data_IF_261961773920
#
_entry.id   IF_261961773920
#
_cell.length_a   1.000
_cell.length_b   1.000
_cell.length_c   1.000
_cell.angle_alpha   90.00
_cell.angle_beta   90.00
_cell.angle_gamma   90.00
#
_symmetry.space_group_name_H-M   'P 1'
#
loop_
_entity.id
_entity.type
_entity.pdbx_description
1 polymer ?
#
# COMPACT_ATOMS: atom_id res chain seq x y z
N UNK A 1 -39.92 48.18 38.62
CA UNK A 1 -38.26 47.55 38.46
C UNK A 1 -37.49 47.67 37.50
N UNK A 2 -36.87 48.79 37.66
CA UNK A 2 -35.96 49.08 37.12
C UNK A 2 -34.78 48.03 36.85
N UNK A 3 -34.17 47.92 35.52
CA UNK A 3 -33.53 49.30 34.47
C UNK A 3 -32.32 48.36 34.08
N UNK A 4 -32.41 49.19 32.62
CA UNK A 4 -30.82 48.89 31.52
C UNK A 4 -30.94 47.74 30.54
N UNK A 5 -30.82 47.76 29.34
CA UNK A 5 -30.14 49.42 28.78
C UNK A 5 -29.39 48.59 27.14
N UNK A 6 -30.31 48.75 26.22
CA UNK A 6 -29.20 49.59 25.22
C UNK A 6 -28.17 48.28 24.41
N UNK A 7 -28.10 48.43 23.20
CA UNK A 7 -28.63 49.36 21.64
C UNK A 7 -29.10 48.27 20.73
N UNK A 8 -29.62 48.33 19.93
CA UNK A 8 -29.87 47.87 18.69
C UNK A 8 -30.94 48.87 18.03
N UNK A 9 -30.40 50.03 16.75
CA UNK A 9 -31.22 50.34 16.09
C UNK A 9 -30.69 51.56 15.42
N UNK A 10 -30.72 51.73 14.27
CA UNK A 10 -30.31 52.79 12.69
C UNK A 10 -28.57 52.64 12.18
N UNK A 11 -28.93 52.56 10.89
CA UNK A 11 -29.56 53.05 9.92
C UNK A 11 -28.77 52.42 8.16
N UNK A 12 -29.79 52.48 7.90
CA UNK A 12 -29.82 51.58 6.00
C UNK A 12 -30.08 53.27 5.30
N UNK A 13 -29.35 53.29 4.06
CA UNK A 13 -29.44 54.03 3.27
C UNK A 13 -28.60 55.79 3.17
N UNK A 14 -27.65 55.96 2.34
CA UNK A 14 -27.63 57.22 1.16
C UNK A 14 -26.39 57.15 0.38
N UNK A 15 -26.67 57.13 -1.05
CA UNK A 15 -25.84 57.64 -1.97
C UNK A 15 -24.65 56.57 -2.94
N UNK A 16 -25.16 56.57 -3.64
CA UNK A 16 -24.82 56.22 -5.00
C UNK A 16 -24.20 57.42 -5.81
N UNK A 17 -22.91 57.84 -5.96
CA UNK A 17 -22.58 58.46 -7.53
C UNK A 17 -21.47 59.43 -7.56
N UNK A 18 -20.52 59.26 -7.87
CA UNK A 18 -19.95 60.31 -8.83
C UNK A 18 -18.75 59.50 -9.28
N UNK A 19 -18.56 59.58 -10.57
CA UNK A 19 -17.77 59.12 -11.45
C UNK A 19 -16.38 60.16 -11.81
N UNK A 20 -15.05 60.18 -11.52
CA UNK A 20 -14.08 60.88 -12.33
C UNK A 20 -12.69 59.93 -12.60
N UNK A 21 -12.99 59.97 -14.06
CA UNK A 21 -11.93 59.44 -15.07
C UNK A 21 -10.46 60.02 -14.92
N UNK A 22 -9.29 59.32 -14.99
CA UNK A 22 -8.39 60.17 -15.26
C UNK A 22 -7.39 59.01 -16.26
N UNK A 23 -6.91 59.16 -17.44
CA UNK A 23 -6.18 58.06 -18.26
C UNK A 23 -4.92 58.63 -17.88
N UNK A 24 -4.28 57.37 -18.21
CA UNK A 24 -2.56 57.31 -18.65
C UNK A 24 -2.36 56.52 -19.95
N UNK A 25 -1.72 56.99 -20.50
CA UNK A 25 -1.48 56.57 -21.99
C UNK A 25 -0.38 55.57 -22.53
N UNK A 26 -0.51 54.83 -23.36
CA UNK A 26 0.43 53.77 -23.33
C UNK A 26 2.05 54.07 -24.20
N UNK A 27 2.46 53.04 -24.04
CA UNK A 27 2.99 52.67 -25.87
C UNK A 27 3.14 50.98 -25.58
N UNK A 28 3.18 50.21 -26.55
CA UNK A 28 3.65 49.12 -26.92
C UNK A 28 4.94 48.62 -27.29
N UNK A 29 5.60 47.72 -26.66
CA UNK A 29 6.94 46.74 -27.08
C UNK A 29 6.48 45.45 -28.26
N UNK A 30 6.41 46.22 -29.43
CA UNK A 30 6.41 44.63 -30.39
C UNK A 30 7.58 43.70 -30.37
N UNK A 31 7.27 42.57 -30.44
CA UNK A 31 7.81 41.62 -31.27
C UNK A 31 9.39 41.57 -31.66
N UNK A 32 10.03 40.47 -31.61
CA UNK A 32 11.14 39.94 -32.55
C UNK A 32 10.53 38.04 -32.41
N UNK A 33 10.07 38.13 -33.13
CA UNK A 33 9.89 36.49 -33.63
C UNK A 33 11.02 36.28 -35.08
N UNK A 34 11.69 35.45 -35.23
CA UNK A 34 12.73 35.20 -35.98
C UNK A 34 12.81 33.13 -35.80
N UNK A 35 13.79 32.64 -36.39
CA UNK A 35 12.69 31.20 -36.93
C UNK A 35 13.03 30.01 -36.56
N UNK A 36 12.51 28.77 -36.82
CA UNK A 36 12.50 27.54 -37.08
C UNK A 36 13.63 26.22 -36.56
N UNK A 37 13.49 26.18 -35.46
CA UNK A 37 14.79 25.04 -35.52
C UNK A 37 13.36 23.61 -34.61
N UNK A 38 12.86 22.80 -35.78
CA UNK A 38 12.14 21.72 -35.67
C UNK A 38 12.79 20.78 -34.53
N UNK A 39 12.25 20.70 -33.43
CA UNK A 39 12.66 19.57 -32.23
C UNK A 39 11.56 18.66 -32.16
N UNK A 40 12.09 17.35 -33.58
CA UNK A 40 11.32 15.79 -33.86
C UNK A 40 10.88 15.96 -32.06
N UNK A 41 9.61 15.82 -31.97
CA UNK A 41 9.21 14.82 -30.67
C UNK A 41 9.04 13.72 -30.86
N UNK A 42 10.21 12.99 -30.27
CA UNK A 42 10.87 11.74 -29.98
C UNK A 42 9.93 11.83 -28.39
N UNK A 43 8.63 11.19 -28.45
CA UNK A 43 7.88 10.70 -27.11
C UNK A 43 9.04 10.07 -26.16
N UNK A 44 8.96 9.99 -24.93
CA UNK A 44 9.20 9.03 -23.80
C UNK A 44 9.46 7.63 -24.41
N UNK A 45 10.42 6.96 -24.46
CA UNK A 45 10.34 5.77 -25.12
C UNK A 45 9.71 4.94 -24.10
N UNK A 46 8.94 3.54 -24.32
CA UNK A 46 8.30 2.64 -23.44
C UNK A 46 8.94 2.44 -22.48
N UNK A 47 8.57 2.00 -21.60
CA UNK A 47 9.05 1.81 -20.40
C UNK A 47 10.25 0.31 -20.50
N UNK A 48 11.20 0.16 -20.08
CA UNK A 48 11.82 -1.27 -20.63
C UNK A 48 11.54 -2.05 -19.53
N UNK A 49 10.47 -3.41 -20.50
CA UNK A 49 9.96 -4.67 -19.24
C UNK A 49 10.80 -4.55 -18.03
N UNK A 50 10.44 -5.06 -17.15
CA UNK A 50 10.71 -4.83 -15.83
C UNK A 50 12.10 -6.46 -15.83
N UNK A 51 13.23 -5.70 -15.59
CA UNK A 51 14.12 -6.93 -15.24
C UNK A 51 13.79 -8.37 -14.97
N UNK A 52 13.70 -9.42 -15.71
CA UNK A 52 13.74 -10.77 -15.05
C UNK A 52 14.43 -10.66 -13.37
N UNK A 53 13.38 -11.26 -12.60
CA UNK A 53 13.97 -11.43 -11.22
C UNK A 53 15.14 -12.47 -11.41
N UNK A 54 15.91 -12.24 -12.17
CA UNK A 54 17.45 -13.41 -12.10
C UNK A 54 18.46 -13.07 -11.77
N UNK A 55 18.89 -11.82 -10.49
CA UNK A 55 19.83 -11.57 -9.67
C UNK A 55 20.06 -11.91 -8.34
N UNK A 56 18.84 -13.08 -7.70
CA UNK A 56 18.54 -13.34 -6.18
C UNK A 56 18.62 -14.95 -5.92
N UNK A 57 18.55 -15.44 -7.11
CA UNK A 57 18.67 -16.92 -6.92
C UNK A 57 19.41 -17.88 -6.07
N UNK A 58 20.51 -16.98 -5.33
CA UNK A 58 21.36 -17.74 -4.21
C UNK A 58 20.76 -17.26 -2.86
N UNK A 59 20.29 -16.47 -2.24
CA UNK A 59 19.72 -15.57 -1.02
C UNK A 59 18.92 -16.35 0.14
N UNK A 60 18.08 -16.93 -0.86
CA UNK A 60 17.02 -17.39 -0.35
C UNK A 60 16.60 -19.20 -0.14
N UNK A 61 17.64 -19.64 -0.64
CA UNK A 61 17.18 -21.19 -0.56
C UNK A 61 17.11 -22.00 0.43
N UNK A 62 17.78 -21.70 1.61
CA UNK A 62 17.31 -22.31 3.05
C UNK A 62 15.84 -21.84 3.52
N UNK A 63 15.76 -20.99 3.33
CA UNK A 63 14.30 -20.06 3.57
C UNK A 63 12.85 -20.77 2.40
N UNK A 64 13.67 -21.53 1.39
CA UNK A 64 12.11 -21.77 0.55
C UNK A 64 11.50 -22.77 0.77
N UNK A 65 10.10 -23.11 -0.17
CA UNK A 65 9.48 -24.73 0.34
C UNK A 65 9.63 -25.35 -0.06
N UNK A 66 9.75 -26.51 0.39
CA UNK A 66 10.17 -28.31 -0.27
C UNK A 66 9.66 -27.71 -1.88
N UNK A 67 8.44 -27.49 -2.43
CA UNK A 67 7.88 -27.13 -3.61
C UNK A 67 7.64 -25.87 -3.14
N UNK A 68 7.12 -25.20 -5.14
CA UNK A 68 6.05 -24.30 -5.11
C UNK A 68 4.72 -24.45 -4.41
N UNK A 69 4.22 -23.79 -3.57
CA UNK A 69 2.91 -23.54 -3.31
C UNK A 69 2.11 -23.08 -4.12
N UNK A 70 0.75 -23.97 -4.18
CA UNK A 70 -0.26 -23.68 -4.72
C UNK A 70 -1.37 -22.61 -4.59
N UNK A 71 -1.91 -21.40 -5.17
CA UNK A 71 -2.00 -20.14 -4.49
C UNK A 71 -3.67 -19.97 -5.13
N UNK A 72 -4.34 -19.36 -5.14
CA UNK A 72 -5.87 -19.03 -4.77
C UNK A 72 -5.85 -17.38 -4.92
N UNK A 73 -6.17 -16.65 -6.05
CA UNK A 73 -6.55 -15.23 -5.73
C UNK A 73 -7.97 -15.23 -5.79
N UNK A 74 -8.91 -14.46 -4.40
CA UNK A 74 -10.08 -14.68 -4.45
C UNK A 74 -10.16 -12.75 -4.65
N UNK A 75 -11.16 -12.39 -5.59
CA UNK A 75 -11.13 -11.15 -5.97
C UNK A 75 -10.49 -10.93 -7.55
N UNK A 76 -9.81 -11.67 -7.81
CA UNK A 76 -9.00 -11.94 -9.44
C UNK A 76 -9.14 -10.95 -9.86
N UNK A 77 -10.36 -10.37 -10.68
CA UNK A 77 -10.76 -9.48 -11.91
C UNK A 77 -10.45 -8.45 -11.60
N UNK A 78 -10.60 -8.38 -9.84
CA UNK A 78 -10.42 -6.37 -9.64
C UNK A 78 -9.09 -6.04 -9.82
N UNK A 79 -8.92 -4.43 -9.63
CA UNK A 79 -7.29 -4.19 -9.21
C UNK A 79 -6.46 -4.37 -8.66
N UNK A 80 -6.59 -4.96 -7.68
CA UNK A 80 -5.88 -5.26 -6.52
C UNK A 80 -5.21 -6.96 -6.93
N UNK A 81 -6.80 -8.02 -7.16
CA UNK A 81 -6.52 -8.92 -7.84
C UNK A 81 -5.81 -9.11 -9.04
N UNK A 82 -5.46 -8.12 -10.51
CA UNK A 82 -4.81 -8.35 -11.23
C UNK A 82 -3.11 -8.25 -10.88
N UNK A 83 -3.23 -7.11 -10.13
CA UNK A 83 -1.71 -6.36 -9.30
C UNK A 83 -1.13 -8.15 -8.90
N UNK A 84 -2.38 -9.14 -7.34
CA UNK A 84 -1.30 -10.11 -7.44
C UNK A 84 -1.21 -11.68 -8.36
N UNK A 85 -1.76 -11.24 -9.70
CA UNK A 85 -1.36 -12.61 -11.07
C UNK A 85 -0.54 -11.52 -11.53
N UNK A 86 -0.05 -10.28 -11.58
CA UNK A 86 1.34 -9.78 -12.16
C UNK A 86 2.39 -10.29 -11.20
N UNK A 87 2.53 -9.96 -9.96
CA UNK A 87 3.64 -10.23 -9.13
C UNK A 87 3.95 -11.32 -8.72
N UNK A 88 2.87 -12.39 -9.36
CA UNK A 88 2.67 -14.09 -8.94
C UNK A 88 3.40 -14.61 -10.34
N UNK A 89 3.81 -13.91 -11.12
CA UNK A 89 4.10 -14.28 -12.26
C UNK A 89 5.29 -14.90 -12.68
N UNK A 90 5.62 -15.93 -12.47
CA UNK A 90 6.95 -16.46 -12.44
C UNK A 90 7.23 -16.52 -10.82
N UNK A 91 7.03 -16.33 -10.27
CA UNK A 91 7.06 -16.31 -8.22
C UNK A 91 8.10 -17.45 -7.85
N UNK A 92 9.35 -17.34 -7.63
CA UNK A 92 10.10 -18.87 -7.26
C UNK A 92 9.28 -19.92 -6.16
N UNK A 93 8.60 -19.42 -5.23
CA UNK A 93 7.60 -19.56 -4.21
C UNK A 93 6.15 -19.99 -4.40
N UNK A 94 5.59 -19.68 -5.49
CA UNK A 94 4.08 -19.71 -5.53
C UNK A 94 3.39 -19.66 -7.15
N UNK A 95 3.04 -20.50 -6.93
CA UNK A 95 1.89 -21.01 -8.48
C UNK A 95 0.49 -20.33 -8.09
N UNK A 96 0.28 -19.75 -8.97
CA UNK A 96 -0.91 -19.22 -9.65
C UNK A 96 -2.03 -20.41 -9.96
N UNK A 97 -2.68 -21.21 -9.06
CA UNK A 97 -3.55 -22.42 -9.84
C UNK A 97 -5.07 -22.17 -9.56
N UNK A 98 -5.90 -21.01 -8.93
CA UNK A 98 -7.30 -21.15 -8.72
C UNK A 98 -7.11 -19.10 -8.61
N UNK A 99 -8.51 -19.25 -9.80
CA UNK A 99 -8.66 -17.52 -9.89
C UNK A 99 -10.32 -17.00 -9.28
N UNK A 100 -10.64 -17.00 -7.98
CA UNK A 100 -12.17 -16.31 -7.69
C UNK A 100 -12.56 -15.43 -7.93
N UNK A 101 -13.36 -15.12 -8.65
CA UNK A 101 -14.31 -13.71 -8.95
C UNK A 101 -16.14 -13.78 -8.76
N UNK A 102 -16.71 -12.73 -8.97
CA UNK A 102 -18.10 -12.66 -8.83
C UNK A 102 -18.52 -14.02 -9.50
N UNK A 103 -20.10 -14.06 -8.56
CA UNK A 103 -20.57 -15.38 -10.19
C UNK A 103 -21.10 -14.86 -11.76
N UNK A 104 -21.12 -13.69 -11.58
CA UNK A 104 -21.32 -13.01 -13.56
C UNK A 104 -19.32 -13.78 -14.17
N UNK A 105 -18.51 -13.49 -13.45
CA UNK A 105 -17.14 -14.15 -13.81
C UNK A 105 -16.74 -15.86 -13.97
N UNK A 106 -17.26 -15.81 -12.66
CA UNK A 106 -17.67 -17.75 -12.78
C UNK A 106 -17.79 -18.73 -14.16
N UNK A 107 -17.33 -19.47 -14.12
CA UNK A 107 -17.37 -20.26 -15.73
C UNK A 107 -16.49 -19.90 -16.65
N UNK A 108 -16.30 -18.75 -16.57
CA UNK A 108 -15.26 -18.07 -17.96
C UNK A 108 -14.06 -18.03 -17.51
N UNK A 109 -13.21 -18.63 -18.92
CA UNK A 109 -11.52 -18.05 -19.19
C UNK A 109 -11.54 -16.57 -18.49
N UNK A 110 -10.41 -16.64 -17.60
CA UNK A 110 -10.14 -15.24 -17.00
C UNK A 110 -9.93 -14.22 -17.57
N UNK A 111 -9.22 -14.53 -19.11
CA UNK A 111 -8.26 -12.99 -19.71
C UNK A 111 -9.94 -12.40 -20.50
N UNK A 112 -11.07 -13.49 -20.93
CA UNK A 112 -12.20 -12.58 -21.31
C UNK A 112 -13.34 -12.24 -19.98
N UNK A 113 -12.97 -12.56 -18.76
CA UNK A 113 -13.85 -12.09 -17.72
C UNK A 113 -13.13 -10.68 -17.04
N UNK A 114 -12.01 -10.41 -17.32
CA UNK A 114 -10.85 -9.24 -16.37
C UNK A 114 -11.12 -8.31 -17.42
N UNK A 115 -11.35 -6.90 -17.18
CA UNK A 115 -10.91 -6.43 -17.73
C UNK A 115 -9.41 -5.95 -17.34
N UNK A 116 -8.37 -5.83 -17.82
CA UNK A 116 -7.29 -5.79 -17.28
C UNK A 116 -6.89 -4.56 -17.63
N UNK A 117 -6.34 -3.91 -16.72
CA UNK A 117 -5.72 -2.21 -16.89
C UNK A 117 -4.28 -1.67 -16.41
N UNK A 118 -3.78 -2.93 -16.01
CA UNK A 118 -2.22 -3.06 -16.01
C UNK A 118 -1.84 -2.57 -17.19
N UNK A 119 -0.29 -2.22 -16.85
CA UNK A 119 0.27 -2.22 -18.68
C UNK A 119 0.88 -3.81 -19.00
N UNK A 120 0.31 -3.68 -20.73
CA UNK A 120 0.81 -5.01 -20.97
C UNK A 120 -0.52 -5.84 -21.06
N UNK A 121 0.20 -7.38 -21.60
CA UNK A 121 -1.13 -8.43 -21.30
C UNK A 121 -1.33 -8.92 -20.66
N UNK A 122 -2.41 -9.42 -20.04
CA UNK A 122 -2.64 -10.89 -19.69
C UNK A 122 -1.67 -11.49 -19.39
N UNK A 123 -0.98 -12.36 -17.89
CA UNK A 123 0.11 -13.39 -18.29
C UNK A 123 -0.55 -14.76 -18.63
N UNK A 124 -0.17 -15.29 -19.97
CA UNK A 124 -0.70 -16.44 -20.65
C UNK A 124 -0.72 -17.37 -20.03
N UNK A 125 0.54 -17.74 -18.66
CA UNK A 125 -0.10 -18.84 -17.97
C UNK A 125 -1.54 -19.09 -17.02
N UNK A 126 -2.01 -17.75 -17.00
CA UNK A 126 -3.62 -18.00 -16.14
C UNK A 126 -4.70 -17.43 -16.87
N UNK A 127 -4.16 -16.91 -18.22
CA UNK A 127 -5.83 -16.23 -19.23
C UNK A 127 -6.65 -16.95 -19.91
N UNK A 128 -6.02 -18.80 -19.72
CA UNK A 128 -7.09 -19.48 -20.21
C UNK A 128 -7.45 -20.23 -18.78
N UNK A 129 -7.49 -19.92 -17.54
CA UNK A 129 -7.76 -20.94 -16.26
C UNK A 129 -9.18 -20.65 -16.30
N UNK A 130 -10.60 -20.83 -15.82
CA UNK A 130 -11.73 -21.02 -15.71
C UNK A 130 -11.80 -20.18 -14.23
N UNK A 131 -12.21 -19.47 -14.49
CA UNK A 131 -12.62 -18.64 -13.02
C UNK A 131 -13.78 -19.50 -12.34
N UNK A 132 -12.84 -19.20 -10.81
CA UNK A 132 -14.05 -20.16 -10.38
C UNK A 132 -15.26 -19.04 -8.98
N UNK A 133 -16.10 -19.76 -8.50
CA UNK A 133 -17.09 -18.99 -7.65
C UNK A 133 -15.93 -18.91 -6.17
N UNK A 134 -16.20 -17.71 -5.46
CA UNK A 134 -15.25 -17.70 -4.07
C UNK A 134 -15.22 -18.82 -2.97
N UNK A 135 -15.38 -19.87 -3.39
CA UNK A 135 -16.23 -20.77 -1.93
C UNK A 135 -14.92 -21.86 -1.98
N UNK A 136 -15.00 -22.08 -0.68
CA UNK A 136 -13.46 -23.43 -0.39
C UNK A 136 -13.74 -24.73 -1.41
N UNK A 137 -14.80 -25.10 -1.50
CA UNK A 137 -15.22 -26.78 -2.31
C UNK A 137 -14.44 -26.05 -3.53
N UNK A 138 -14.63 -24.95 -4.11
CA UNK A 138 -14.08 -24.65 -5.39
C UNK A 138 -12.34 -24.76 -5.19
N UNK A 139 -11.81 -24.18 -4.29
CA UNK A 139 -10.72 -24.74 -4.23
C UNK A 139 -9.90 -25.28 -2.80
N UNK A 140 -10.17 -27.22 -3.22
CA UNK A 140 -9.48 -28.04 -2.51
C UNK A 140 -8.03 -28.15 -3.20
N UNK A 141 -7.31 -27.33 -4.29
CA UNK A 141 -6.67 -27.73 -5.33
C UNK A 141 -5.62 -26.96 -4.89
N UNK A 142 -5.69 -25.86 -3.71
CA UNK A 142 -4.63 -24.55 -3.43
C UNK A 142 -4.17 -24.61 -1.68
N UNK A 143 -2.87 -24.14 -1.21
CA UNK A 143 -2.14 -24.77 -0.41
C UNK A 143 -2.55 -23.73 0.68
N UNK A 144 -2.91 -22.27 -0.48
CA UNK A 144 -3.45 -20.73 0.30
C UNK A 144 -3.69 -19.79 -0.55
N UNK A 145 -4.80 -18.98 0.02
CA UNK A 145 -5.32 -17.76 -0.61
C UNK A 145 -4.80 -16.68 -0.31
N UNK A 146 -4.62 -15.53 -1.74
CA UNK A 146 -4.77 -14.24 -1.38
C UNK A 146 -6.16 -13.95 -1.56
N UNK A 147 -6.92 -12.83 -0.78
CA UNK A 147 -7.98 -12.47 -0.97
C UNK A 147 -7.74 -10.52 -1.13
N UNK A 148 -8.08 -10.39 -2.34
CA UNK A 148 -8.57 -9.43 -2.86
C UNK A 148 -9.81 -8.75 -2.98
N UNK A 149 -10.65 -9.74 -1.99
CA UNK A 149 -12.17 -8.92 -1.99
C UNK A 149 -12.66 -7.84 -1.30
N UNK A 150 -13.39 -7.22 -2.20
CA UNK A 150 -14.32 -6.09 -1.48
C UNK A 150 -14.57 -6.51 0.07
N UNK A 151 -14.87 -5.33 0.46
CA UNK A 151 -14.72 -5.24 2.31
C UNK A 151 -16.18 -5.90 2.38
N UNK A 152 -17.01 -5.38 1.62
CA UNK A 152 -18.25 -5.74 1.75
C UNK A 152 -19.17 -6.98 1.48
N UNK A 153 -17.93 -8.18 1.16
CA UNK A 153 -18.21 -9.78 0.84
C UNK A 153 -16.88 -10.47 1.57
N UNK A 154 -15.90 -9.70 1.54
CA UNK A 154 -15.03 -10.60 2.30
C UNK A 154 -14.73 -11.12 3.80
N UNK A 155 -15.55 -10.83 4.73
CA UNK A 155 -15.61 -11.23 6.39
C UNK A 155 -16.12 -12.36 6.20
N UNK A 156 -17.37 -12.95 5.35
CA UNK A 156 -17.86 -14.33 5.10
C UNK A 156 -17.03 -15.20 4.39
N UNK A 157 -16.01 -14.94 3.53
CA UNK A 157 -15.85 -15.28 2.47
C UNK A 157 -14.56 -15.62 2.97
N UNK A 158 -13.98 -15.15 3.55
CA UNK A 158 -12.41 -15.01 4.26
C UNK A 158 -12.55 -16.31 5.69
N UNK A 159 -13.62 -15.85 6.28
CA UNK A 159 -13.76 -16.92 7.47
C UNK A 159 -14.28 -18.52 6.92
N UNK A 160 -15.01 -18.39 5.64
CA UNK A 160 -15.38 -19.65 5.26
C UNK A 160 -14.03 -20.82 4.50
N UNK A 161 -13.10 -19.71 4.00
CA UNK A 161 -11.61 -20.13 3.59
C UNK A 161 -10.92 -20.67 5.11
N UNK A 162 -11.00 -20.24 5.77
CA UNK A 162 -10.01 -20.49 7.08
C UNK A 162 -11.10 -21.77 8.01
N UNK A 163 -12.58 -21.20 7.93
CA UNK A 163 -12.80 -22.69 8.52
C UNK A 163 -12.96 -24.00 7.59
N UNK A 164 -12.72 -24.51 6.42
CA UNK A 164 -12.31 -24.86 5.67
C UNK A 164 -11.00 -25.76 5.65
N UNK A 165 -10.37 -24.67 6.54
CA UNK A 165 -8.63 -25.03 6.81
C UNK A 165 -7.91 -24.66 5.76
N UNK A 166 -7.69 -23.31 5.21
CA UNK A 166 -7.17 -22.76 4.12
C UNK A 166 -7.04 -21.84 4.87
N UNK A 167 -5.48 -20.96 4.77
CA UNK A 167 -4.91 -20.09 5.19
C UNK A 167 -4.95 -18.81 4.05
N UNK A 168 -5.61 -18.00 4.97
CA UNK A 168 -6.12 -16.23 4.27
C UNK A 168 -4.85 -15.28 4.10
N UNK A 169 -4.47 -14.66 3.35
CA UNK A 169 -3.91 -12.92 3.16
C UNK A 169 -4.37 -12.77 2.94
N UNK A 170 -4.87 -11.62 3.73
CA UNK A 170 -6.35 -10.84 3.23
C UNK A 170 -5.81 -9.43 3.05
N UNK A 171 -6.22 -8.55 1.84
CA UNK A 171 -6.01 -6.80 1.89
C UNK A 171 -7.56 -6.28 2.50
N UNK A 172 -8.73 -6.99 2.50
CA UNK A 172 -9.70 -6.24 3.18
C UNK A 172 -9.71 -6.03 4.51
N UNK A 173 -10.29 -4.97 4.78
CA UNK A 173 -10.45 -3.91 6.70
C UNK A 173 -11.17 -4.98 7.31
N UNK A 174 -11.99 -6.02 7.07
CA UNK A 174 -12.90 -6.87 8.19
C UNK A 174 -11.96 -6.96 9.45
N UNK A 175 -10.45 -7.79 9.00
CA UNK A 175 -10.32 -8.43 10.13
C UNK A 175 -8.63 -8.10 10.41
N UNK A 176 -9.08 -6.74 10.25
CA UNK A 176 -7.80 -5.88 10.52
C UNK A 176 -7.12 -5.35 11.78
N UNK A 177 -8.22 -5.14 12.85
CA UNK A 177 -8.24 -4.85 14.01
C UNK A 177 -8.86 -6.21 15.10
N UNK A 178 -9.43 -7.14 14.40
CA UNK A 178 -9.40 -8.51 15.16
C UNK A 178 -8.20 -8.50 16.42
N UNK A 179 -8.57 -9.19 17.75
CA UNK A 179 -7.20 -9.17 18.89
C UNK A 179 -6.25 -9.95 18.35
N UNK A 180 -6.45 -11.09 17.91
CA UNK A 180 -5.66 -12.46 17.95
C UNK A 180 -5.08 -12.44 16.12
N UNK A 181 -6.15 -11.56 15.30
CA UNK A 181 -5.73 -11.69 13.74
C UNK A 181 -4.56 -10.26 13.82
N UNK A 182 -3.11 -10.95 13.00
CA UNK A 182 -1.83 -10.13 12.40
C UNK A 182 -2.01 -8.99 11.57
N UNK A 183 -2.14 -7.51 11.85
CA UNK A 183 -2.11 -6.68 11.02
C UNK A 183 -0.61 -5.94 10.57
N UNK A 184 -0.44 -6.87 9.56
CA UNK A 184 1.26 -7.20 9.11
C UNK A 184 1.74 -5.84 7.76
N UNK A 185 2.79 -5.11 8.36
CA UNK A 185 3.83 -4.82 7.48
C UNK A 185 5.00 -5.46 7.25
N UNK A 186 5.94 -6.23 6.55
CA UNK A 186 6.89 -7.13 6.26
C UNK A 186 7.71 -6.60 7.00
N UNK A 187 8.47 -5.11 6.85
CA UNK A 187 9.74 -4.74 7.70
C UNK A 187 9.89 -3.81 8.35
N UNK A 188 8.47 -3.89 9.15
CA UNK A 188 8.06 -2.84 10.65
C UNK A 188 7.51 -3.82 11.20
N UNK A 189 6.92 -4.84 11.22
CA UNK A 189 6.51 -5.64 12.53
C UNK A 189 6.31 -6.99 12.03
N UNK A 190 7.39 -7.82 11.50
CA UNK A 190 7.44 -9.49 11.26
C UNK A 190 7.66 -10.35 12.50
N UNK A 191 7.88 -9.78 13.47
CA UNK A 191 6.87 -10.59 14.83
C UNK A 191 5.64 -10.76 14.87
N UNK A 192 4.93 -9.90 14.78
CA UNK A 192 3.69 -10.25 14.86
C UNK A 192 2.91 -11.18 14.25
N UNK A 193 3.29 -11.54 12.71
CA UNK A 193 2.76 -13.04 11.85
C UNK A 193 2.33 -13.88 12.98
N UNK A 194 3.85 -14.29 14.20
CA UNK A 194 3.86 -15.27 14.74
C UNK A 194 2.54 -15.28 15.73
N UNK A 195 1.71 -14.15 15.86
CA UNK A 195 0.30 -14.27 16.60
C UNK A 195 -0.64 -15.13 16.04
N UNK A 196 -0.59 -15.48 14.58
CA UNK A 196 -1.11 -16.72 14.01
C UNK A 196 -1.67 -17.95 14.83
N UNK A 197 -0.76 -18.20 15.69
CA UNK A 197 -0.23 -19.51 16.67
C UNK A 197 -1.81 -19.50 17.33
N UNK A 198 -2.25 -18.02 17.91
CA UNK A 198 -3.15 -18.57 19.01
C UNK A 198 -4.20 -18.09 18.33
N UNK A 199 -4.84 -18.54 16.93
CA UNK A 199 -6.07 -18.65 16.12
C UNK A 199 -6.35 -19.82 16.44
N UNK A 200 -7.27 -20.20 16.34
CA UNK A 200 -8.31 -21.41 17.14
C UNK A 200 -7.76 -22.22 15.64
N UNK A 201 -8.23 -21.94 14.70
CA UNK A 201 -8.12 -22.58 13.08
C UNK A 201 -6.76 -23.60 12.84
N UNK A 202 -5.87 -22.54 13.41
CA UNK A 202 -4.07 -23.02 13.57
C UNK A 202 -3.88 -23.88 14.34
N UNK A 203 -4.32 -24.38 15.65
CA UNK A 203 -4.53 -25.60 15.98
C UNK A 203 -5.22 -26.50 15.60
N UNK A 204 -6.78 -26.27 14.70
CA UNK A 204 -7.53 -27.22 14.29
C UNK A 204 -7.12 -27.99 12.91
N UNK A 205 -6.19 -26.71 12.56
CA UNK A 205 -6.07 -27.72 10.66
C UNK A 205 -5.15 -26.84 10.42
N UNK A 206 -3.97 -25.93 11.13
CA UNK A 206 -3.05 -25.05 10.44
C UNK A 206 -3.88 -24.01 9.37
N UNK A 207 -4.87 -23.53 9.47
CA UNK A 207 -5.19 -22.49 8.83
C UNK A 207 -5.53 -21.36 9.58
N UNK A 208 -5.34 -20.53 9.40
CA UNK A 208 -4.81 -19.00 9.88
C UNK A 208 -5.34 -17.36 8.64
N UNK A 209 -5.95 -16.46 9.47
CA UNK A 209 -5.87 -15.52 8.55
C UNK A 209 -4.87 -14.04 8.83
N UNK A 210 -4.80 -13.54 7.88
CA UNK A 210 -3.22 -12.16 8.60
C UNK A 210 -3.90 -11.39 7.52
N UNK A 211 -3.69 -10.15 7.68
CA UNK A 211 -4.01 -8.83 6.78
C UNK A 211 -2.74 -8.56 6.59
N UNK A 212 -3.00 -7.47 5.55
CA UNK A 212 -1.49 -6.23 5.30
C UNK A 212 -2.96 -4.86 5.85
N UNK A 213 -1.81 -4.05 6.02
CA UNK A 213 -2.45 -2.92 5.83
C UNK A 213 -3.13 -1.96 5.04
N UNK A 214 -3.54 -0.58 5.59
CA UNK A 214 -4.27 0.34 4.73
C UNK A 214 -3.37 0.81 3.44
N UNK A 215 -2.87 1.33 2.41
CA UNK A 215 -2.61 1.42 1.77
C UNK A 215 -0.98 2.45 2.02
N UNK A 216 -2.82 3.65 2.36
CA UNK A 216 -1.53 5.25 2.89
C UNK A 216 -0.47 4.91 4.43
N UNK A 217 -1.59 3.68 5.82
CA UNK A 217 -0.52 3.41 6.24
C UNK A 217 0.31 2.80 6.29
N UNK A 218 0.89 1.90 5.06
CA UNK A 218 1.98 1.17 4.88
C UNK A 218 3.18 1.92 4.79
N UNK A 219 2.51 3.07 3.69
CA UNK A 219 3.68 3.54 3.66
C UNK A 219 4.15 4.70 4.42
N UNK A 220 2.93 5.49 5.31
CA UNK A 220 3.75 5.91 6.67
C UNK A 220 4.30 5.14 7.96
N UNK A 221 3.63 4.08 7.92
CA UNK A 221 4.61 3.20 9.34
C UNK A 221 5.93 2.89 8.49
N UNK A 222 6.41 2.68 7.09
CA UNK A 222 7.71 2.23 6.77
C UNK A 222 8.80 3.73 7.25
N UNK A 223 8.22 4.64 6.85
CA UNK A 223 8.85 6.07 7.26
C UNK A 223 8.86 6.22 9.10
N UNK A 224 7.87 5.89 9.36
CA UNK A 224 7.68 6.20 11.06
C UNK A 224 8.62 5.24 11.90
N UNK A 225 8.77 4.26 11.52
CA UNK A 225 9.11 2.90 11.95
C UNK A 225 10.69 3.16 12.51
N UNK A 226 11.52 3.63 11.69
CA UNK A 226 13.24 4.19 11.96
C UNK A 226 13.02 5.59 13.06
N UNK A 227 12.15 6.04 13.11
CA UNK A 227 12.37 7.28 13.70
C UNK A 227 11.87 7.04 14.93
N UNK A 228 10.66 6.43 15.06
CA UNK A 228 10.06 5.72 16.32
C UNK A 228 11.41 5.05 17.39
N UNK A 229 12.25 4.47 16.34
CA UNK A 229 12.99 3.66 17.15
C UNK A 229 14.38 4.22 17.38
N UNK A 230 14.49 5.25 16.81
CA UNK A 230 15.99 6.29 16.91
C UNK A 230 15.78 7.29 18.11
N UNK A 231 14.76 7.48 17.80
CA UNK A 231 13.93 9.34 18.39
C UNK A 231 12.92 8.76 19.46
N UNK A 232 12.07 8.27 19.03
CA UNK A 232 10.41 8.01 19.51
C UNK A 232 9.77 9.74 19.17
N UNK A 233 8.88 8.69 18.83
CA UNK A 233 7.39 9.59 17.91
C UNK A 233 6.37 10.64 19.15
N UNK A 234 6.06 11.84 19.67
CA UNK A 234 5.74 12.18 20.49
C UNK A 234 4.30 12.72 20.22
N UNK A 235 4.13 13.27 18.81
CA UNK A 235 2.47 13.28 18.06
C UNK A 235 3.24 13.52 16.61
N UNK A 236 1.91 13.29 15.66
CA UNK A 236 2.59 12.86 14.41
C UNK A 236 1.07 13.99 13.62
N UNK A 237 1.03 14.25 12.79
CA UNK A 237 0.18 15.05 11.60
C UNK A 237 0.67 14.93 10.16
N UNK A 238 -0.42 14.04 9.68
CA UNK A 238 -0.24 13.59 8.23
C UNK A 238 -1.60 14.05 7.63
N UNK A 239 -1.17 14.08 6.22
CA UNK A 239 -2.06 14.90 4.92
C UNK A 239 -1.94 13.97 3.92
N UNK A 240 -2.54 13.41 3.18
CA UNK A 240 -2.43 12.50 2.21
C UNK A 240 -3.21 13.16 1.11
N UNK A 241 -2.44 12.67 -0.12
CA UNK A 241 -2.68 12.97 -1.11
C UNK A 241 -3.10 11.53 -2.39
N UNK A 242 -4.03 10.88 -2.16
CA UNK A 242 -3.79 9.54 -2.08
C UNK A 242 -4.38 9.71 -4.17
N UNK A 243 -3.95 8.45 -4.75
CA UNK A 243 -4.25 8.27 -6.15
C UNK A 243 -5.07 7.25 -5.77
N UNK A 244 -5.90 7.84 -7.56
CA UNK A 244 -7.47 6.68 -7.58
C UNK A 244 -7.51 5.53 -8.02
N UNK A 245 -6.02 4.45 -8.40
CA UNK A 245 -6.41 3.36 -8.10
C UNK A 245 -6.65 2.63 -6.54
N UNK A 246 -6.68 3.02 -5.56
CA UNK A 246 -6.83 3.02 -4.26
C UNK A 246 -8.08 2.86 -3.92
N UNK A 247 -8.93 3.41 -5.09
CA UNK A 247 -10.62 3.43 -5.07
C UNK A 247 -11.31 2.21 -5.96
N UNK A 248 -10.10 1.50 -6.52
CA UNK A 248 -10.75 -0.22 -6.95
C UNK A 248 -11.01 0.02 -8.56
N UNK A 249 -11.60 -0.40 -9.66
CA UNK A 249 -12.54 -0.31 -10.84
C UNK A 249 -14.06 -0.93 -10.51
N UNK A 250 -15.08 -0.15 -11.02
CA UNK A 250 -14.94 1.57 -11.29
C UNK A 250 -14.20 2.64 -10.98
N UNK A 251 -14.36 2.25 -9.67
CA UNK A 251 -13.41 3.60 -9.28
C UNK A 251 -14.23 4.61 -8.74
N UNK A 252 -13.95 6.03 -9.32
CA UNK A 252 -13.97 7.08 -9.04
C UNK A 252 -14.07 7.69 -10.77
N UNK A 253 -15.08 8.31 -10.83
CA UNK A 253 -15.18 9.05 -12.43
C UNK A 253 -14.56 10.07 -12.65
N UNK A 254 -14.25 9.99 -13.66
CA UNK A 254 -13.05 10.77 -14.05
C UNK A 254 -13.95 12.73 -13.98
N UNK A 255 -15.39 12.63 -14.20
CA UNK A 255 -15.73 14.04 -13.71
C UNK A 255 -15.42 14.71 -12.07
N UNK A 256 -15.31 13.53 -11.47
CA UNK A 256 -14.78 13.36 -9.84
C UNK A 256 -13.55 13.99 -9.88
N UNK A 257 -12.58 14.03 -10.69
CA UNK A 257 -11.47 13.90 -10.43
C UNK A 257 -10.52 14.78 -11.44
N UNK A 258 -11.05 14.96 -12.56
CA UNK A 258 -10.75 15.95 -13.82
C UNK A 258 -10.66 17.82 -12.94
N UNK A 259 -9.67 18.23 -12.96
CA UNK A 259 -9.69 19.45 -12.79
C UNK A 259 -9.72 19.51 -10.84
N UNK A 260 -9.71 18.11 -10.54
CA UNK A 260 -10.08 18.47 -9.50
C UNK A 260 -9.24 17.78 -8.15
N UNK A 261 -9.78 18.03 -6.73
CA UNK A 261 -9.40 17.30 -5.38
C UNK A 261 -10.24 17.53 -4.67
N UNK A 262 -10.58 15.23 -3.85
CA UNK A 262 -11.31 15.47 -3.33
C UNK A 262 -10.75 15.15 -1.82
N UNK A 263 -11.61 16.52 -1.08
CA UNK A 263 -10.78 16.27 0.39
C UNK A 263 -10.92 15.36 1.61
N UNK A 264 -12.23 14.13 1.08
CA UNK A 264 -12.56 13.31 1.89
C UNK A 264 -12.00 11.70 1.21
N UNK A 265 -11.62 10.56 2.02
CA UNK A 265 -11.97 9.36 1.96
C UNK A 265 -13.19 8.54 2.94
N UNK A 266 -13.90 7.93 2.06
CA UNK A 266 -14.80 7.31 3.45
C UNK A 266 -13.99 6.41 4.54
N UNK A 267 -13.60 6.97 6.08
CA UNK A 267 -13.25 5.98 6.93
C UNK A 267 -11.90 5.97 6.79
N UNK A 268 -10.88 6.32 5.83
CA UNK A 268 -9.38 6.41 5.45
C UNK A 268 -8.95 7.67 6.47
N UNK A 269 -8.89 8.26 7.21
CA UNK A 269 -8.96 9.15 8.48
C UNK A 269 -8.62 8.28 9.58
N UNK A 270 -10.23 7.65 9.68
CA UNK A 270 -9.87 6.54 11.08
C UNK A 270 -9.26 5.33 11.20
N UNK A 271 -9.10 4.71 9.85
CA UNK A 271 -7.91 3.45 10.02
C UNK A 271 -6.80 4.33 9.82
N UNK A 272 -6.02 5.35 9.33
CA UNK A 272 -4.95 6.21 9.75
C UNK A 272 -4.43 6.21 10.78
N UNK A 273 -5.56 6.63 11.83
CA UNK A 273 -5.50 6.65 13.00
C UNK A 273 -5.61 5.80 13.92
N UNK A 274 -5.96 4.60 13.42
CA UNK A 274 -5.80 3.01 14.18
C UNK A 274 -4.82 2.07 13.75
N UNK A 275 -4.72 1.56 12.50
CA UNK A 275 -3.51 0.97 11.81
C UNK A 275 -2.51 1.05 12.67
N UNK A 276 -1.84 2.04 12.13
CA UNK A 276 -0.50 2.24 13.04
C UNK A 276 -0.32 1.91 14.42
N UNK A 277 -1.43 2.06 15.43
CA UNK A 277 -1.11 1.82 16.63
C UNK A 277 -0.46 0.28 16.72
N UNK A 278 -1.30 -0.67 16.27
CA UNK A 278 -1.50 -2.14 16.14
C UNK A 278 0.22 -2.71 15.24
N UNK A 279 0.45 -1.68 14.53
CA UNK A 279 1.49 -2.11 14.03
C UNK A 279 2.58 -1.61 14.14
N UNK A 280 2.72 -0.32 14.77
CA UNK A 280 4.49 0.08 15.36
C UNK A 280 4.18 -0.42 16.50
N UNK A 281 2.91 -1.17 17.34
CA UNK A 281 3.01 -1.83 18.77
C UNK A 281 3.71 -3.03 18.73
N UNK A 282 3.40 -3.75 19.60
CA UNK A 282 4.07 -4.95 20.31
C UNK A 282 3.29 -6.48 20.06
N UNK A 283 3.90 -7.32 20.29
CA UNK A 283 3.37 -8.60 20.66
C UNK A 283 3.21 -8.30 22.26
N UNK A 284 1.75 -8.82 22.81
CA UNK A 284 1.77 -8.58 24.31
C UNK A 284 2.49 -10.11 24.72
N UNK A 285 2.51 -10.16 26.07
CA UNK A 285 3.16 -11.01 26.61
C UNK A 285 2.79 -12.21 26.91
N UNK A 286 1.78 -12.49 26.05
CA UNK A 286 1.18 -14.21 25.84
C UNK A 286 1.59 -14.73 25.01
N UNK A 287 1.87 -13.89 24.02
CA UNK A 287 2.04 -14.08 22.15
C UNK A 287 0.67 -14.54 21.60
N UNK A 288 -0.79 -13.90 22.06
CA UNK A 288 -1.55 -13.97 21.55
C UNK A 288 -2.85 -13.06 20.76
N UNK A 289 -2.14 -11.81 21.17
CA UNK A 289 -2.74 -10.40 20.93
C UNK A 289 -1.60 -9.13 20.48
N UNK A 290 -1.77 -8.30 20.38
CA UNK A 290 -1.10 -7.08 20.38
C UNK A 290 -1.28 -6.02 21.75
N UNK A 291 -0.41 -5.01 21.95
CA UNK A 291 0.10 -4.20 22.35
C UNK A 291 0.13 -3.01 21.48
N UNK A 292 -0.93 -1.61 21.80
CA UNK A 292 -0.63 -0.25 21.15
C UNK A 292 0.46 0.55 20.94
N UNK A 293 0.93 1.11 20.12
CA UNK A 293 1.95 2.29 20.38
C UNK A 293 1.25 3.42 20.72
N UNK A 294 1.77 4.85 20.99
CA UNK A 294 1.31 5.01 22.46
C UNK A 294 1.51 6.66 21.89
N UNK A 295 1.64 6.97 20.70
CA UNK A 295 1.30 8.98 20.41
C UNK A 295 -0.15 9.25 19.27
N UNK A 296 -0.45 10.27 19.52
CA UNK A 296 -1.44 11.12 19.09
C UNK A 296 -1.39 10.69 17.75
N UNK A 297 -2.00 10.67 16.67
CA UNK A 297 -1.71 10.54 15.46
C UNK A 297 -2.67 11.33 14.97
N UNK A 298 -2.55 12.58 13.72
CA UNK A 298 -4.02 13.14 13.34
C UNK A 298 -3.83 13.26 11.87
N UNK A 299 -5.03 12.50 11.27
CA UNK A 299 -5.11 12.51 9.82
C UNK A 299 -5.58 13.31 8.89
N UNK A 300 -5.71 13.56 7.79
CA UNK A 300 -6.76 14.30 6.53
C UNK A 300 -6.22 13.63 5.55
N UNK A 301 -7.56 13.08 4.78
CA UNK A 301 -7.35 12.04 3.56
C UNK A 301 -8.01 12.74 2.22
N UNK A 302 -7.15 13.09 1.54
CA UNK A 302 -7.64 13.75 -0.47
C UNK A 302 -7.47 12.72 -1.32
N UNK A 303 -8.06 12.83 -1.98
CA UNK A 303 -7.74 11.98 -3.62
C UNK A 303 -7.63 12.97 -4.19
N UNK A 304 -6.73 12.61 -5.19
CA UNK A 304 -5.83 13.79 -6.30
C UNK A 304 -5.53 12.85 -7.57
N UNK A 305 -5.71 13.51 -8.21
CA UNK A 305 -5.61 13.14 -9.83
C UNK A 305 -4.19 11.87 -10.53
N UNK A 306 -4.11 11.08 -9.69
CA UNK A 306 -3.00 10.59 -10.26
C UNK A 306 -3.28 9.13 -9.96
N UNK A 307 -2.92 8.61 -10.77
CA UNK A 307 -2.95 6.97 -11.17
C UNK A 307 -2.68 6.32 -10.30
N UNK A 308 -1.24 6.04 -9.67
CA UNK A 308 -1.27 5.18 -8.85
C UNK A 308 0.44 5.86 -7.91
N UNK A 309 0.28 5.17 -6.46
CA UNK A 309 1.29 6.28 -5.77
C UNK A 309 0.66 7.32 -5.20
N UNK A 310 0.44 6.69 -3.45
CA UNK A 310 0.44 7.86 -2.37
C UNK A 310 1.25 8.75 -1.82
N UNK A 311 0.99 9.88 -1.70
CA UNK A 311 1.74 11.28 -0.91
C UNK A 311 1.42 11.47 0.41
N UNK A 312 2.25 11.15 1.23
CA UNK A 312 2.01 11.91 2.56
C UNK A 312 2.62 13.05 3.07
N UNK A 313 2.22 13.90 3.81
CA UNK A 313 2.95 14.83 3.96
C UNK A 313 2.98 14.42 5.64
N UNK A 314 4.19 14.55 6.23
CA UNK A 314 4.12 14.44 7.71
C UNK A 314 5.20 15.08 8.21
N UNK A 315 4.38 16.04 9.38
CA UNK A 315 4.76 16.41 10.74
C UNK A 315 5.03 15.96 12.16
N UNK A 316 6.23 15.78 12.61
CA UNK A 316 6.29 14.86 13.90
C UNK A 316 7.30 15.87 14.71
N UNK A 317 6.41 15.75 16.19
CA UNK A 317 7.20 15.88 17.15
C UNK A 317 7.69 14.67 18.14
N UNK A 318 8.48 15.04 18.03
CA UNK A 318 9.76 13.76 18.61
C UNK A 318 10.06 13.64 20.38
N UNK A 319 10.19 12.54 20.76
CA UNK A 319 10.39 12.51 22.16
C UNK A 319 11.77 13.11 22.75
N UNK A 320 12.42 12.66 21.54
CA UNK A 320 14.10 12.86 21.72
C UNK A 320 14.53 13.83 20.49
N UNK A 321 14.95 15.48 20.71
CA UNK A 321 14.91 16.05 19.67
C UNK A 321 16.12 15.34 18.76
N UNK A 322 15.92 15.77 17.07
CA UNK A 322 16.79 15.31 16.41
C UNK A 322 16.62 16.46 14.97
N UNK A 323 17.64 16.77 14.60
CA UNK A 323 18.20 17.38 13.77
C UNK A 323 17.67 16.81 12.08
N UNK A 324 17.30 17.13 10.89
CA UNK A 324 16.64 16.70 9.73
C UNK A 324 18.15 15.84 9.43
N UNK A 325 19.18 16.15 9.34
CA UNK A 325 20.21 14.76 8.74
C UNK A 325 20.22 13.90 10.13
N UNK A 326 19.96 13.72 11.17
CA UNK A 326 19.84 12.71 11.63
C UNK A 326 19.19 11.70 11.72
N UNK A 327 17.31 12.30 11.34
CA UNK A 327 16.42 11.58 10.32
C UNK A 327 16.54 11.22 9.53
N UNK A 328 16.90 11.76 8.37
CA UNK A 328 17.68 11.21 7.26
C UNK A 328 18.60 10.10 7.50
N UNK A 329 19.38 10.25 8.66
CA UNK A 329 20.39 8.94 8.51
C UNK A 329 19.92 7.72 9.23
N UNK A 330 18.56 7.91 10.39
CA UNK A 330 18.00 6.74 10.85
C UNK A 330 16.78 6.28 9.62
N UNK A 331 16.63 7.14 8.35
CA UNK A 331 15.25 6.88 7.85
C UNK A 331 16.60 5.65 6.25
N UNK A 332 17.21 6.32 6.04
CA UNK A 332 18.37 5.82 5.35
C UNK A 332 19.21 4.21 5.46
N UNK A 333 19.06 4.15 6.86
CA UNK A 333 19.99 3.27 8.05
C UNK A 333 18.86 2.23 8.25
N UNK A 334 17.42 2.11 7.66
CA UNK A 334 16.83 1.22 7.98
C UNK A 334 16.46 0.01 7.35
N UNK A 335 16.46 -0.76 8.34
CA UNK A 335 16.66 -2.45 8.30
C UNK A 335 15.54 -2.86 8.94
N UNK A 336 15.30 -4.25 8.41
CA UNK A 336 13.64 -4.61 8.81
C UNK A 336 14.02 -5.26 10.32
N UNK A 337 12.92 -5.10 10.81
CA UNK A 337 12.88 -5.78 12.49
C UNK A 337 13.11 -7.46 13.03
N UNK A 338 13.23 -7.98 11.37
CA UNK A 338 13.52 -9.49 11.22
C UNK A 338 14.15 -9.41 9.75
N UNK A 339 15.83 -9.61 10.00
CA UNK A 339 16.60 -10.03 8.95
C UNK A 339 16.54 -10.97 7.93
N UNK A 340 15.52 -11.94 8.03
CA UNK A 340 14.55 -12.81 7.35
C UNK A 340 13.96 -12.12 6.04
N UNK A 341 13.29 -11.01 6.54
CA UNK A 341 12.43 -10.30 5.67
C UNK A 341 13.22 -9.52 4.42
N UNK A 342 14.71 -9.10 4.67
CA UNK A 342 15.27 -8.71 3.74
C UNK A 342 16.20 -9.58 2.49
N UNK A 343 15.50 -11.32 2.87
CA UNK A 343 16.15 -11.80 1.78
C UNK A 343 15.13 -13.06 1.53
N UNK A 344 13.72 -12.38 1.68
CA UNK A 344 12.77 -12.99 0.80
C UNK A 344 12.32 -12.48 -0.19
N UNK A 345 12.12 -13.28 -1.29
CA UNK A 345 12.22 -12.92 -2.98
C UNK A 345 12.06 -12.01 -3.26
N UNK A 346 10.40 -11.41 -2.98
CA UNK A 346 9.42 -10.23 -3.21
C UNK A 346 10.48 -9.01 -2.51
N UNK A 347 11.42 -9.07 -1.68
CA UNK A 347 12.22 -8.25 -1.16
C UNK A 347 13.22 -7.03 -2.14
N UNK A 348 12.42 -5.81 -1.84
CA UNK A 348 13.48 -4.92 -2.38
C UNK A 348 15.02 -4.92 -2.63
N UNK A 349 15.75 -4.08 -2.95
CA UNK A 349 16.97 -4.07 -2.18
C UNK A 349 16.83 -2.84 -0.68
N UNK A 350 15.90 -1.97 -0.97
CA UNK A 350 15.82 -1.25 0.77
C UNK A 350 14.60 -0.85 0.47
N UNK A 351 14.38 -0.82 1.97
CA UNK A 351 12.20 -0.86 1.81
C UNK A 351 12.45 0.59 2.40
N UNK A 352 12.55 1.18 2.23
CA UNK A 352 12.74 2.71 2.83
C UNK A 352 14.47 2.98 1.79
N UNK A 353 13.86 3.84 1.18
CA UNK A 353 14.77 4.92 0.29
C UNK A 353 14.69 6.63 0.45
N UNK A 354 15.52 7.39 1.08
CA UNK A 354 15.55 8.93 1.04
C UNK A 354 16.09 9.39 -0.20
N UNK A 355 15.10 10.49 -0.82
CA UNK A 355 15.48 10.61 -1.90
C UNK A 355 16.45 12.07 -1.67
N UNK A 356 17.41 11.92 -2.75
CA UNK A 356 18.43 13.21 -3.54
C UNK A 356 18.23 14.38 -3.24
N UNK A 357 19.23 15.26 -2.97
CA UNK A 357 18.26 16.87 -2.17
C UNK A 357 18.43 17.76 -1.41
N UNK A 358 18.00 16.58 -0.17
CA UNK A 358 17.27 17.20 1.14
C UNK A 358 16.20 17.73 1.45
N UNK A 359 16.58 18.92 2.38
CA UNK A 359 15.24 19.43 2.46
C UNK A 359 14.32 20.24 1.37
N UNK A 360 15.17 20.45 0.47
CA UNK A 360 14.85 21.43 -0.61
C UNK A 360 14.32 20.67 -2.01
N UNK A 361 14.47 19.52 -2.16
CA UNK A 361 14.08 18.27 -3.29
C UNK A 361 12.67 18.74 -3.55
N UNK A 362 12.38 18.73 -4.70
CA UNK A 362 11.17 18.73 -5.20
C UNK A 362 10.76 16.97 -5.37
N UNK A 363 11.32 16.29 -4.49
CA UNK A 363 11.27 14.75 -4.75
C UNK A 363 11.04 14.40 -2.94
N UNK A 364 9.86 13.02 -3.13
CA UNK A 364 9.64 12.45 -4.05
C UNK A 364 8.12 12.85 -5.19
N UNK A 365 8.22 12.39 -5.96
CA UNK A 365 7.03 12.56 -7.02
C UNK A 365 6.62 11.20 -7.63
N UNK A 366 5.20 11.24 -7.49
CA UNK A 366 3.89 9.71 -7.68
C UNK A 366 4.83 8.86 -9.15
N UNK A 367 4.31 10.05 -9.95
CA UNK A 367 4.95 9.28 -11.22
C UNK A 367 6.62 8.76 -11.46
N UNK A 368 7.35 9.65 -10.42
CA UNK A 368 8.93 9.12 -10.37
C UNK A 368 9.38 8.29 -9.86
N UNK A 369 8.77 7.92 -8.81
CA UNK A 369 9.27 7.40 -7.50
C UNK A 369 8.45 6.34 -6.84
N UNK A 370 6.92 6.36 -7.89
CA UNK A 370 6.09 4.72 -6.99
C UNK A 370 6.90 3.01 -7.17
N UNK A 371 7.56 3.38 -8.45
CA UNK A 371 7.75 2.00 -9.26
C UNK A 371 9.74 1.62 -9.08
N UNK A 372 9.97 2.81 -7.30
CA UNK A 372 11.52 2.20 -7.21
C UNK A 372 11.20 0.99 -6.45
N UNK A 373 12.30 0.02 -6.63
CA UNK A 373 12.51 -0.84 -6.02
C UNK A 373 11.34 -1.84 -6.17
N UNK A 374 10.97 -1.86 -7.58
CA UNK A 374 9.58 -2.56 -7.81
C UNK A 374 8.14 -2.12 -6.84
N UNK A 375 7.94 -1.17 -7.05
CA UNK A 375 7.15 -0.51 -6.24
C UNK A 375 6.89 -1.17 -4.75
N UNK A 376 7.69 -1.64 -4.22
CA UNK A 376 8.19 -2.28 -2.89
C UNK A 376 9.03 -1.54 -1.78
N UNK A 377 9.55 -0.44 -2.19
CA UNK A 377 10.52 0.53 -1.61
C UNK A 377 9.15 1.67 -1.68
N UNK A 378 9.52 2.18 -0.22
CA UNK A 378 9.10 3.54 0.65
C UNK A 378 9.62 4.96 -0.03
N UNK A 379 9.49 5.56 -1.03
CA UNK A 379 10.41 6.81 -0.79
C UNK A 379 10.20 8.08 0.09
N UNK A 380 10.60 8.26 0.66
CA UNK A 380 11.15 9.21 1.87
C UNK A 380 11.38 11.27 0.99
N UNK A 381 11.20 11.95 0.94
CA UNK A 381 12.21 13.04 1.16
C UNK A 381 11.68 14.03 1.62
N UNK A 382 12.19 15.65 1.42
CA UNK A 382 11.94 16.68 1.80
C UNK A 382 11.91 16.81 3.10
N UNK A 383 13.08 16.23 3.97
CA UNK A 383 13.18 15.77 5.38
C UNK A 383 13.80 17.37 5.65
N UNK A 384 13.24 17.98 6.85
CA UNK A 384 13.27 19.68 6.79
C UNK A 384 13.23 19.82 8.24
N UNK A 385 13.60 20.82 9.36
CA UNK A 385 12.66 21.45 10.24
C UNK A 385 10.86 21.68 10.01
N UNK A 386 10.34 21.58 11.28
CA UNK A 386 9.19 21.87 11.41
C UNK A 386 9.19 23.10 12.45
N UNK A 387 8.35 24.20 11.78
CA UNK A 387 8.30 25.57 12.75
C UNK A 387 7.20 25.04 13.78
N UNK A 388 6.26 24.64 13.51
CA UNK A 388 5.57 24.39 14.69
C UNK A 388 5.57 22.76 15.63
N UNK A 389 6.54 22.11 15.25
CA UNK A 389 7.05 20.77 15.46
C UNK A 389 8.62 20.38 15.29
N UNK A 390 8.91 19.46 15.00
CA UNK A 390 10.13 18.85 14.97
C UNK A 390 10.65 18.85 13.78
N UNK A 391 10.63 17.93 13.04
CA UNK A 391 10.98 17.84 11.59
C UNK A 391 9.57 17.41 10.94
N UNK A 392 9.53 17.82 9.25
CA UNK A 392 8.52 17.38 8.60
C UNK A 392 8.87 16.85 7.31
N UNK A 393 8.63 15.79 6.33
CA UNK A 393 9.11 14.98 5.68
C UNK A 393 7.73 14.74 4.62
N UNK A 394 7.97 14.54 3.28
CA UNK A 394 7.24 13.56 2.49
C UNK A 394 7.46 12.61 2.10
N UNK A 395 6.22 10.86 2.34
CA UNK A 395 6.71 9.88 1.63
C UNK A 395 5.98 9.75 0.51
N UNK A 396 6.32 8.99 -0.19
CA UNK A 396 5.55 8.09 -1.46
C UNK A 396 5.63 6.76 -1.24
N UNK A 397 4.71 5.93 -2.00
CA UNK A 397 4.45 4.43 -1.78
C UNK A 397 3.68 3.94 -2.66
N UNK A 398 4.38 2.69 -3.82
CA UNK A 398 3.02 2.18 -4.61
C UNK A 398 1.53 1.64 -3.78
N UNK A 399 0.43 2.82 -3.40
CA UNK A 399 -0.59 1.70 -3.32
C UNK A 399 -0.83 0.68 -3.44
N UNK A 400 -0.82 -0.03 -4.89
CA UNK A 400 -1.19 -1.61 -5.37
C UNK A 400 -0.33 -2.43 -5.12
N UNK A 401 0.92 -1.85 -4.88
CA UNK A 401 2.11 -3.15 -4.70
C UNK A 401 2.49 -2.91 -3.06
N UNK A 402 3.40 -2.28 -2.72
CA UNK A 402 3.40 -2.31 -1.24
C UNK A 402 2.48 -1.85 -0.13
N UNK A 403 1.44 -1.48 -0.45
CA UNK A 403 0.62 -1.07 -0.18
C UNK A 403 -0.98 -1.85 0.06
N UNK A 404 -0.45 -2.82 -0.71
CA UNK A 404 -1.77 -3.80 -0.92
C UNK A 404 -1.32 -5.30 -1.11
N UNK A 405 -0.99 -5.77 -2.33
CA UNK A 405 -0.62 -7.37 -3.15
C UNK A 405 0.38 -7.88 -2.99
N UNK A 406 1.39 -6.32 -3.45
CA UNK A 406 3.04 -7.00 -2.80
C UNK A 406 3.63 -7.52 -0.74
N UNK A 407 2.63 -6.25 -0.02
CA UNK A 407 2.73 -6.64 1.15
C UNK A 407 2.20 -7.84 1.77
N UNK A 408 0.91 -8.53 1.01
CA UNK A 408 0.48 -9.36 1.07
C UNK A 408 1.41 -10.79 0.72
N UNK A 409 2.14 -10.44 -0.68
CA UNK A 409 3.26 -11.48 -1.32
C UNK A 409 4.06 -11.54 -0.50
N UNK A 410 4.96 -10.85 0.16
CA UNK A 410 5.56 -10.64 1.34
C UNK A 410 5.55 -11.45 2.85
N UNK A 411 4.13 -10.97 2.96
CA UNK A 411 3.28 -12.13 4.12
C UNK A 411 3.45 -13.56 4.34
N UNK A 412 3.18 -13.82 2.80
CA UNK A 412 3.23 -15.18 2.95
C UNK A 412 4.72 -15.58 2.93
N UNK A 413 5.29 -15.03 2.27
CA UNK A 413 7.17 -15.40 1.67
C UNK A 413 7.19 -15.34 3.44
N UNK A 414 7.20 -14.48 4.32
CA UNK A 414 7.55 -14.25 5.48
C UNK A 414 7.01 -15.59 5.97
N UNK A 415 5.75 -15.83 5.67
CA UNK A 415 4.90 -17.26 6.85
C UNK A 415 5.76 -18.59 6.40
N UNK A 416 5.95 -19.00 5.29
CA UNK A 416 7.02 -19.70 4.87
C UNK A 416 8.20 -19.87 5.23
N UNK A 417 8.86 -18.66 5.07
CA UNK A 417 10.07 -18.54 6.06
C UNK A 417 10.27 -18.89 7.50
N UNK A 418 9.31 -18.63 7.87
CA UNK A 418 9.18 -18.96 9.75
C UNK A 418 7.83 -20.31 10.19
N UNK A 419 8.07 -20.74 8.87
CA UNK A 419 7.30 -22.37 8.86
C UNK A 419 5.80 -22.18 9.13
N UNK A 420 5.15 -20.83 9.40
CA UNK A 420 3.88 -21.20 9.94
C UNK A 420 3.01 -21.31 8.43
N UNK A 421 3.53 -21.24 7.34
CA UNK A 421 2.65 -21.94 6.11
C UNK A 421 3.07 -23.18 5.25
N UNK A 422 2.36 -23.99 5.02
CA UNK A 422 3.25 -25.17 4.64
C UNK A 422 1.90 -25.72 3.49
N UNK A 423 2.85 -26.90 2.53
CA UNK A 423 2.14 -27.45 1.54
C UNK A 423 0.96 -27.96 2.51
N UNK A 424 -0.22 -28.59 1.93
CA UNK A 424 -1.69 -28.68 2.09
C UNK A 424 -1.81 -29.64 1.10
N UNK A 425 -1.75 -29.58 -0.11
CA UNK A 425 -1.98 -30.55 -1.62
C UNK A 425 -1.15 -31.46 -1.32
N UNK A 426 -1.07 -32.99 -1.42
CA UNK A 426 -0.35 -34.28 -0.78
C UNK A 426 -0.01 -34.45 -2.58
N UNK A 427 1.13 -34.65 -2.97
CA UNK A 427 1.52 -35.46 -4.33
C UNK A 427 2.64 -35.55 -4.03
N UNK A 428 3.59 -36.95 -4.57
CA UNK A 428 4.85 -37.66 -4.18
C UNK A 428 5.84 -36.43 -4.65
N UNK A 429 6.59 -36.10 -3.86
CA UNK A 429 7.97 -35.40 -4.25
C UNK A 429 8.30 -36.26 -5.46
N UNK A 430 8.00 -35.59 -6.64
CA UNK A 430 8.94 -36.02 -7.86
C UNK A 430 10.40 -35.80 -7.35
N UNK A 431 11.73 -36.14 -7.18
CA UNK A 431 12.55 -36.53 -7.24
C UNK A 431 13.49 -35.93 -8.11
N UNK A 432 14.20 -34.69 -7.92
CA UNK A 432 14.87 -34.41 -9.23
C UNK A 432 16.12 -35.21 -8.60
N UNK A 433 16.10 -36.64 -9.92
CA UNK A 433 16.78 -37.64 -9.84
C UNK A 433 16.51 -38.09 -11.28
N UNK A 434 16.92 -38.06 -12.66
CA UNK A 434 16.81 -39.08 -14.05
C UNK A 434 16.09 -37.88 -14.83
N UNK A 435 17.12 -37.13 -15.18
CA UNK A 435 17.49 -37.06 -17.08
C UNK A 435 18.47 -37.68 -17.32
N UNK A 436 18.01 -39.11 -18.07
CA UNK A 436 19.38 -39.58 -18.81
C UNK A 436 19.18 -38.96 -20.03
#
# INVERSE_FOLDING_TARGET
MAAWARTAVRAASVLAGAAGAAALTGTPHAAAAGPGASHDGVGPAPSPGQPAISGKAAGFADLAPPRRLRVGVLGATGAVGQRFIHHLEGHPWFDVVALGASRRSSGKAYGNAVHWTLDGDVPAAVASHTVRNCEPSEFGDVDFVFSALDASVAGTIEANFVSAGVPVFSNARNSRMVPNVPLVVPPVNPDHLDVVRSQRSFADSGAFIVTNANCSTTGLVCALEPIERAFGIEAAIVTTMQAISGAGYPGLSALDMLDNVIPRIGGEEAKLELEYRKILGGVNSTGTGFTDAVFPLSASANRVHVRDGHMICVSLKLRTKASPGEVEAALAGFVPRDAVVARLPSAPPAFVQVSAGGGDADRPQPRLDRDVGGGYTTVVGRVRECPVMDVKLVVCSHNTVMGAAGSSILNAELAVAKKLLRSRVGGPVASAGDRV
#
